data_IF_036830464579
#
_entry.id   IF_036830464579
#
_cell.length_a   1.000
_cell.length_b   1.000
_cell.length_c   1.000
_cell.angle_alpha   90.00
_cell.angle_beta   90.00
_cell.angle_gamma   90.00
#
_symmetry.space_group_name_H-M   'P 1'
#
loop_
_entity.id
_entity.type
_entity.pdbx_description
1 polymer ?
#
# COMPACT_ATOMS: atom_id res chain seq x y z
N UNK A 1 16.97 15.74 -14.17
CA UNK A 1 15.68 15.19 -13.17
C UNK A 1 14.78 14.04 -13.50
N UNK A 2 14.98 12.69 -13.24
CA UNK A 2 14.14 11.99 -14.09
C UNK A 2 13.52 11.67 -12.40
N UNK A 3 12.08 12.06 -12.87
CA UNK A 3 10.83 11.80 -11.43
C UNK A 3 9.98 10.18 -11.55
N UNK A 4 9.24 9.81 -10.86
CA UNK A 4 8.57 8.55 -10.74
C UNK A 4 7.27 9.33 -11.04
N UNK A 5 6.49 9.28 -11.34
CA UNK A 5 4.90 9.07 -11.45
C UNK A 5 4.54 7.94 -10.60
N UNK A 6 3.76 8.36 -9.79
CA UNK A 6 2.73 7.18 -8.59
C UNK A 6 1.41 7.09 -8.77
N UNK A 7 0.89 6.07 -9.12
CA UNK A 7 -0.53 5.88 -9.46
C UNK A 7 -1.11 4.84 -8.38
N UNK A 8 -2.44 5.43 -7.49
CA UNK A 8 -2.88 4.32 -6.62
C UNK A 8 -4.14 4.91 -6.42
N UNK A 9 -4.78 3.83 -5.87
CA UNK A 9 -6.16 4.16 -5.47
C UNK A 9 -6.88 5.00 -4.94
N UNK A 10 -5.93 5.29 -3.09
CA UNK A 10 -6.93 5.73 -2.48
C UNK A 10 -5.34 6.80 -1.38
N UNK A 11 -5.96 7.45 -0.34
CA UNK A 11 -4.63 8.27 0.01
C UNK A 11 -3.67 7.60 0.95
N UNK A 12 -4.26 6.25 2.12
CA UNK A 12 -3.43 5.14 2.45
C UNK A 12 -1.94 5.02 1.52
N UNK A 13 -2.93 4.08 0.37
CA UNK A 13 -1.45 3.20 -0.71
C UNK A 13 -0.79 4.45 -1.23
N UNK A 14 -1.40 5.97 -1.49
CA UNK A 14 -0.62 6.91 -1.88
C UNK A 14 0.62 7.55 -1.03
N UNK A 15 0.23 7.13 0.21
CA UNK A 15 1.27 7.60 1.77
C UNK A 15 2.84 6.40 1.65
N UNK A 16 1.91 5.01 1.68
CA UNK A 16 2.65 4.21 1.14
C UNK A 16 3.51 3.94 0.44
N UNK A 17 3.52 4.37 -0.95
CA UNK A 17 3.68 4.70 -2.35
C UNK A 17 4.99 5.59 -2.04
N UNK A 18 4.68 6.72 -1.83
CA UNK A 18 5.99 7.77 -1.36
C UNK A 18 6.75 7.01 -0.34
N UNK A 19 6.39 6.68 0.72
CA UNK A 19 7.42 6.50 1.49
C UNK A 19 8.43 4.84 0.77
N UNK A 20 7.92 4.20 -0.20
CA UNK A 20 8.76 3.00 -0.75
C UNK A 20 9.52 4.42 -1.82
N UNK A 21 9.28 4.73 -2.33
CA UNK A 21 10.29 5.66 -3.55
C UNK A 21 11.03 6.07 -2.83
N UNK A 22 10.69 6.74 -1.77
CA UNK A 22 12.21 7.27 -0.93
C UNK A 22 13.33 6.63 -0.26
N UNK A 23 12.57 5.29 0.03
CA UNK A 23 13.15 4.55 0.61
C UNK A 23 14.02 3.98 -0.30
N UNK A 24 13.67 4.13 -1.39
CA UNK A 24 14.19 3.91 -3.59
C UNK A 24 15.46 4.28 -3.43
N UNK A 25 15.17 5.70 -3.14
CA UNK A 25 15.89 6.85 -3.62
C UNK A 25 15.41 7.53 -4.81
N UNK A 26 14.08 7.23 -4.96
CA UNK A 26 13.48 7.20 -5.89
C UNK A 26 12.51 9.05 -5.77
N UNK A 27 12.49 10.21 -6.23
CA UNK A 27 11.53 11.02 -6.36
C UNK A 27 10.68 11.25 -6.91
N UNK A 28 9.30 11.76 -6.19
CA UNK A 28 7.81 11.42 -6.93
C UNK A 28 7.80 12.75 -6.89
N UNK A 29 7.56 12.94 -8.64
CA UNK A 29 7.14 14.74 -8.96
C UNK A 29 5.35 14.39 -9.55
N UNK A 30 5.09 13.55 -9.67
CA UNK A 30 3.21 13.68 -10.08
C UNK A 30 2.74 12.38 -9.17
N UNK A 31 1.72 12.77 -8.50
CA UNK A 31 0.65 11.59 -8.02
C UNK A 31 -0.66 11.68 -8.21
N UNK A 32 -1.02 10.06 -8.70
CA UNK A 32 -2.31 10.25 -9.54
C UNK A 32 -3.42 9.09 -9.06
N UNK A 33 -3.64 9.93 -8.07
CA UNK A 33 -4.62 9.29 -6.54
C UNK A 33 -6.20 9.77 -7.21
N UNK A 34 -6.93 9.03 -8.49
CA UNK A 34 -8.02 9.04 -8.83
C UNK A 34 -8.70 8.30 -8.75
N UNK A 35 -10.12 8.38 -8.12
CA UNK A 35 -11.41 7.29 -8.70
C UNK A 35 -11.26 5.79 -8.43
N UNK A 36 -10.39 5.55 -7.69
CA UNK A 36 -10.18 3.95 -6.96
C UNK A 36 -9.49 2.87 -8.21
N UNK A 37 -9.70 1.49 -7.44
CA UNK A 37 -8.97 0.51 -8.31
C UNK A 37 -9.53 0.55 -9.98
N UNK A 38 -11.05 1.20 -10.40
CA UNK A 38 -11.68 0.65 -11.42
C UNK A 38 -11.49 2.16 -12.48
N UNK A 39 -11.09 3.22 -11.52
CA UNK A 39 -9.97 4.00 -12.43
C UNK A 39 -8.47 3.58 -12.56
N UNK A 40 -8.07 2.86 -11.85
CA UNK A 40 -6.27 2.79 -12.29
C UNK A 40 -6.41 1.77 -13.24
N UNK A 41 -7.01 1.01 -13.24
CA UNK A 41 -7.78 -0.47 -14.14
C UNK A 41 -7.65 -0.03 -15.55
N UNK A 42 -9.01 1.33 -15.92
CA UNK A 42 -9.10 1.77 -17.20
C UNK A 42 -8.20 2.77 -17.81
N UNK A 43 -7.20 2.99 -16.93
CA UNK A 43 -5.93 3.93 -17.56
C UNK A 43 -4.81 3.31 -17.66
N UNK A 44 -4.85 1.73 -17.97
CA UNK A 44 -3.62 1.25 -17.71
C UNK A 44 -2.43 1.70 -18.73
N UNK A 45 -3.52 1.19 -19.86
CA UNK A 45 -2.50 2.08 -21.22
C UNK A 45 -1.80 3.01 -21.36
N UNK A 46 -2.69 4.07 -20.71
CA UNK A 46 -1.83 5.32 -20.28
C UNK A 46 -0.60 5.36 -19.35
N UNK A 47 -0.85 4.59 -18.47
CA UNK A 47 0.37 4.46 -17.38
C UNK A 47 1.43 3.40 -18.25
N UNK A 48 1.13 2.73 -18.92
CA UNK A 48 2.45 1.99 -20.20
C UNK A 48 2.92 3.65 -21.02
N UNK A 49 1.87 3.90 -21.34
CA UNK A 49 2.55 5.17 -22.51
C UNK A 49 3.06 6.21 -22.00
N UNK A 50 2.99 6.44 -20.55
CA UNK A 50 3.86 7.09 -19.83
C UNK A 50 5.21 6.30 -19.36
N UNK A 51 5.21 5.26 -19.16
CA UNK A 51 5.66 4.47 -18.73
C UNK A 51 7.78 4.39 -19.84
N UNK A 52 6.97 4.69 -20.96
CA UNK A 52 7.49 4.46 -22.04
C UNK A 52 9.11 5.82 -21.98
N UNK A 53 8.10 6.96 -21.18
CA UNK A 53 9.27 8.08 -21.46
C UNK A 53 9.48 8.65 -19.88
N UNK A 54 8.85 8.02 -18.86
CA UNK A 54 9.09 8.43 -17.73
C UNK A 54 8.69 7.45 -16.51
N UNK A 55 9.40 6.92 -15.61
CA UNK A 55 8.98 6.08 -14.31
C UNK A 55 7.64 6.10 -13.76
N UNK A 56 7.00 4.63 -14.15
CA UNK A 56 5.18 4.73 -13.45
C UNK A 56 5.87 4.10 -12.50
N UNK A 57 5.30 4.20 -11.27
CA UNK A 57 5.19 3.32 -9.98
C UNK A 57 3.42 3.06 -9.62
N UNK A 58 2.41 1.99 -10.36
CA UNK A 58 1.02 1.90 -10.08
C UNK A 58 1.35 0.64 -8.60
N UNK A 59 0.45 1.25 -7.66
CA UNK A 59 0.34 0.13 -6.49
C UNK A 59 -1.24 0.38 -6.31
N UNK A 60 -1.78 -0.86 -6.01
CA UNK A 60 -3.19 -1.17 -5.77
C UNK A 60 -3.50 -2.78 -5.12
N UNK A 61 -4.91 -2.88 -4.78
CA UNK A 61 -4.80 -3.76 -3.65
C UNK A 61 -5.00 -5.17 -4.63
N UNK A 62 -5.22 -5.64 -4.17
CA UNK A 62 -5.50 -7.51 -4.72
C UNK A 62 -7.17 -7.84 -4.96
N UNK A 63 -7.61 -7.50 -3.78
CA UNK A 63 -8.79 -7.80 -2.84
C UNK A 63 -9.18 -9.08 -3.19
N UNK A 64 -10.30 -9.42 -3.76
CA UNK A 64 -10.62 -10.77 -3.94
C UNK A 64 -9.90 -11.42 -4.47
N UNK A 65 -8.98 -11.28 -5.77
CA UNK A 65 -8.45 -11.77 -6.69
C UNK A 65 -7.50 -12.88 -6.10
N UNK A 66 -6.86 -13.71 -6.85
CA UNK A 66 -6.21 -15.28 -6.23
C UNK A 66 -4.54 -14.83 -5.52
N UNK A 67 -4.52 -14.02 -6.44
CA UNK A 67 -2.96 -13.61 -6.43
C UNK A 67 -2.06 -12.58 -7.20
N UNK A 68 -1.04 -11.58 -6.91
CA UNK A 68 -1.14 -10.48 -7.38
C UNK A 68 -0.60 -10.54 -8.59
N UNK A 69 0.00 -11.91 -8.93
CA UNK A 69 0.44 -11.97 -10.83
C UNK A 69 -0.81 -11.88 -11.70
N UNK A 70 -1.79 -13.28 -10.80
CA UNK A 70 -2.87 -12.90 -11.80
C UNK A 70 -3.86 -11.79 -11.77
N UNK A 71 -3.77 -11.07 -10.94
CA UNK A 71 -4.02 -9.27 -11.08
C UNK A 71 -3.70 -8.94 -12.08
N UNK A 72 -2.25 -8.84 -11.84
CA UNK A 72 -1.20 -8.04 -12.77
C UNK A 72 -1.54 -8.40 -14.48
N UNK A 73 -1.93 -9.86 -14.75
CA UNK A 73 -1.73 -10.33 -15.82
C UNK A 73 -3.17 -10.31 -16.67
N UNK A 74 -4.05 -10.38 -15.58
CA UNK A 74 -5.81 -9.73 -16.31
C UNK A 74 -5.87 -8.28 -16.66
N UNK A 75 -4.94 -7.72 -15.64
CA UNK A 75 -5.12 -6.20 -16.06
C UNK A 75 -4.34 -5.90 -17.32
N UNK A 76 -3.10 -6.04 -17.30
CA UNK A 76 -1.99 -6.15 -18.69
C UNK A 76 -2.67 -6.69 -20.06
N UNK A 77 -3.49 -8.04 -19.93
CA UNK A 77 -4.01 -8.69 -21.17
C UNK A 77 -3.08 -8.80 -22.12
N UNK A 78 -3.14 -7.53 -23.09
CA UNK A 78 -2.34 -7.91 -24.34
C UNK A 78 -1.42 -6.78 -24.46
N UNK A 79 -1.54 -6.00 -23.56
CA UNK A 79 -0.26 -4.93 -23.38
C UNK A 79 0.81 -5.14 -22.86
N UNK A 80 2.08 -4.74 -23.86
CA UNK A 80 3.49 -5.10 -23.78
C UNK A 80 3.54 -4.11 -22.11
N UNK A 81 4.49 -4.72 -21.47
CA UNK A 81 4.73 -4.06 -20.06
C UNK A 81 6.04 -3.38 -20.53
N UNK A 82 6.05 -1.79 -20.34
CA UNK A 82 7.59 -1.18 -20.22
C UNK A 82 8.12 -1.43 -19.19
N UNK A 83 9.46 -1.65 -19.63
CA UNK A 83 10.63 -1.74 -18.35
C UNK A 83 10.56 -0.81 -17.50
N UNK A 84 9.87 0.74 -17.90
CA UNK A 84 10.06 1.48 -16.31
C UNK A 84 8.82 1.51 -16.04
N UNK A 85 7.75 -0.07 -16.09
CA UNK A 85 6.60 0.49 -15.24
C UNK A 85 6.69 -0.86 -14.23
N UNK A 86 6.30 -0.19 -13.32
CA UNK A 86 6.62 -1.12 -11.54
C UNK A 86 5.37 -0.76 -11.18
N UNK A 87 4.14 -2.05 -11.62
CA UNK A 87 3.08 -2.31 -10.79
C UNK A 87 3.54 -3.22 -9.85
N UNK A 88 2.61 -3.24 -8.85
CA UNK A 88 2.68 -3.90 -7.63
C UNK A 88 1.46 -3.95 -7.16
N UNK A 89 1.02 -5.28 -5.73
CA UNK A 89 0.13 -5.38 -5.34
C UNK A 89 0.29 -5.57 -4.15
N UNK A 90 -0.84 -5.02 -2.98
CA UNK A 90 -0.57 -5.41 -1.81
C UNK A 90 -1.58 -6.85 -1.71
N UNK A 91 -0.98 -7.52 -1.03
CA UNK A 91 -2.22 -9.10 -0.91
C UNK A 91 -3.45 -8.90 -0.28
N UNK A 92 -4.45 -9.11 -0.93
CA UNK A 92 -5.74 -8.72 -0.03
C UNK A 92 -6.19 -7.23 -0.32
N UNK A 93 -5.17 -5.93 1.02
CA UNK A 93 -5.25 -4.58 0.85
C UNK A 93 -3.84 -4.62 1.59
N UNK A 94 -3.85 -3.07 0.96
CA UNK A 94 -2.64 -1.76 1.50
C UNK A 94 -2.35 -2.24 3.24
N UNK A 95 -3.14 -2.88 4.44
CA UNK A 95 -3.06 -3.03 5.79
C UNK A 95 -2.32 -4.05 5.65
N UNK A 96 -2.69 -5.24 4.81
CA UNK A 96 -1.47 -5.98 5.17
C UNK A 96 0.10 -5.71 5.38
N UNK A 97 0.56 -4.77 4.43
CA UNK A 97 1.66 -4.10 4.49
C UNK A 97 2.16 -3.34 5.61
N UNK A 98 1.22 -2.77 6.28
CA UNK A 98 1.16 -1.89 7.31
C UNK A 98 1.12 -2.82 8.66
N UNK A 99 0.30 -3.92 8.86
CA UNK A 99 0.38 -5.32 10.11
C UNK A 99 1.83 -5.82 9.90
N UNK A 100 2.61 -5.79 9.07
CA UNK A 100 3.38 -6.62 8.87
C UNK A 100 4.54 -5.71 9.57
N UNK A 101 4.43 -4.28 9.73
CA UNK A 101 5.29 -3.64 10.32
C UNK A 101 5.24 -3.59 11.86
N UNK A 102 5.62 -4.76 12.56
CA UNK A 102 5.38 -4.69 14.58
C UNK A 102 5.18 -3.83 15.33
N UNK A 103 6.36 -3.28 15.32
CA UNK A 103 6.64 -1.62 16.00
C UNK A 103 6.04 -0.43 15.83
N UNK A 104 5.58 -0.52 14.57
CA UNK A 104 4.85 0.59 13.85
C UNK A 104 3.46 0.81 14.31
N UNK A 105 3.09 -0.48 14.44
CA UNK A 105 1.56 -0.75 15.30
C UNK A 105 1.39 -0.89 16.42
N UNK A 106 2.37 -1.29 16.94
CA UNK A 106 2.54 -1.34 18.49
C UNK A 106 2.95 0.62 19.12
N UNK A 107 3.47 0.91 18.31
CA UNK A 107 3.48 2.40 18.65
C UNK A 107 2.47 2.88 18.37
N UNK A 108 1.44 2.64 17.09
CA UNK A 108 0.00 2.98 16.95
C UNK A 108 -0.94 2.89 18.02
N UNK A 109 -0.99 1.13 18.44
CA UNK A 109 -2.52 0.97 19.18
C UNK A 109 -1.64 0.66 20.74
N UNK A 110 -0.62 0.79 20.95
CA UNK A 110 0.02 0.65 22.27
C UNK A 110 0.47 -0.41 22.62
N UNK A 111 1.37 -0.46 23.80
CA UNK A 111 1.81 -1.65 24.55
C UNK A 111 0.76 -3.01 24.78
N UNK A 112 -0.70 -2.78 25.00
CA UNK A 112 -1.39 -4.11 25.15
C UNK A 112 -1.81 -4.06 23.73
N UNK A 113 -1.62 -4.23 22.55
CA UNK A 113 -2.05 -4.62 21.30
C UNK A 113 -2.19 -6.34 21.79
N UNK A 114 -2.93 -6.63 21.12
CA UNK A 114 -3.04 -8.54 21.17
C UNK A 114 -1.80 -8.60 19.83
N UNK A 115 -1.62 -10.27 20.17
CA UNK A 115 -1.02 -11.06 18.77
C UNK A 115 -0.95 -10.59 17.82
N UNK A 116 -0.28 -9.92 17.23
CA UNK A 116 -0.07 -9.63 15.73
C UNK A 116 0.45 -10.49 14.85
N UNK A 117 -0.65 -10.74 13.78
CA UNK A 117 -0.21 -11.68 12.61
C UNK A 117 1.66 -11.99 12.31
N UNK A 118 1.81 -13.11 12.07
CA UNK A 118 3.33 -12.94 11.84
C UNK A 118 3.45 -13.40 10.11
N UNK A 119 2.31 -13.55 9.65
CA UNK A 119 1.96 -13.26 8.07
C UNK A 119 0.88 -13.10 7.97
N UNK A 120 0.91 -11.08 7.44
CA UNK A 120 -0.03 -10.26 7.46
C UNK A 120 -0.77 -10.87 5.86
N UNK A 121 0.01 -10.80 4.81
CA UNK A 121 -0.30 -11.18 3.89
C UNK A 121 -1.31 -12.24 2.83
N UNK A 122 -1.34 -13.55 4.39
CA UNK A 122 -1.99 -15.12 4.64
C UNK A 122 -3.74 -14.37 4.68
N UNK A 123 -3.49 -13.12 5.31
CA UNK A 123 -5.24 -13.18 6.19
C UNK A 123 -6.20 -12.45 5.10
N UNK A 124 -7.22 -13.34 5.27
CA UNK A 124 -8.18 -13.00 4.24
C UNK A 124 -8.67 -11.60 3.92
N UNK A 125 -8.87 -10.81 5.32
CA UNK A 125 -9.32 -9.02 5.69
C UNK A 125 -8.47 -8.88 6.49
N UNK A 126 -7.35 -8.06 5.84
CA UNK A 126 -6.39 -7.15 6.92
C UNK A 126 -7.15 -6.28 7.42
N UNK A 127 -7.36 -5.44 6.78
CA UNK A 127 -8.28 -4.12 7.34
C UNK A 127 -8.95 -4.40 8.26
N UNK A 128 -10.18 -5.49 8.16
CA UNK A 128 -10.40 -6.27 9.52
C UNK A 128 -10.00 -6.38 10.55
N UNK A 129 -8.95 -7.24 10.51
CA UNK A 129 -7.32 -7.66 11.68
C UNK A 129 -6.98 -6.18 12.10
N UNK A 130 -6.58 -5.59 11.96
CA UNK A 130 -6.09 -3.73 11.98
C UNK A 130 -7.33 -3.44 12.74
N UNK A 131 -8.68 -3.32 12.62
CA UNK A 131 -9.71 -2.87 12.94
C UNK A 131 -10.04 -3.66 14.79
N UNK A 132 -9.69 -4.98 14.25
CA UNK A 132 -10.36 -5.58 15.56
C UNK A 132 -8.94 -5.63 16.61
N UNK A 133 -7.70 -5.40 15.96
CA UNK A 133 -6.35 -5.05 17.23
C UNK A 133 -6.99 -3.25 17.61
N UNK A 134 -7.22 -2.50 16.96
CA UNK A 134 -7.67 -1.24 16.83
C UNK A 134 -8.64 -0.68 18.29
N UNK A 135 -9.16 -2.11 18.35
CA UNK A 135 -10.77 -1.97 19.01
C UNK A 135 -10.59 -2.01 20.53
N UNK A 136 -9.26 -2.22 20.54
CA UNK A 136 -8.42 -2.50 22.07
C UNK A 136 -7.56 -1.14 22.02
N UNK A 137 -7.28 -0.59 21.43
CA UNK A 137 -6.69 0.34 21.16
C UNK A 137 -6.86 1.97 22.43
N UNK A 138 -6.18 2.51 23.18
CA UNK A 138 -6.71 3.83 23.98
C UNK A 138 -7.75 4.65 22.98
N UNK A 139 -8.48 5.34 23.90
CA UNK A 139 -10.32 5.77 23.24
C UNK A 139 -9.71 6.90 22.21
N UNK A 140 -8.68 7.71 22.24
CA UNK A 140 -8.72 8.89 21.20
C UNK A 140 -8.22 8.13 19.83
N UNK A 141 -7.07 6.78 19.95
CA UNK A 141 -6.82 5.88 18.62
C UNK A 141 -7.97 5.19 18.03
N UNK A 142 -8.41 4.67 18.64
CA UNK A 142 -10.07 4.17 18.66
C UNK A 142 -11.24 4.28 18.05
N UNK A 143 -11.14 5.57 18.57
CA UNK A 143 -12.72 6.17 18.10
C UNK A 143 -11.99 6.78 16.61
N UNK A 144 -10.66 6.91 16.43
CA UNK A 144 -10.12 7.52 15.16
C UNK A 144 -10.34 6.64 14.08
N UNK A 145 -9.93 4.96 14.52
CA UNK A 145 -9.75 3.90 13.32
C UNK A 145 -11.00 3.61 13.18
N UNK A 146 -11.61 3.21 13.80
CA UNK A 146 -13.22 2.39 14.70
C UNK A 146 -14.30 2.92 14.08
N UNK A 147 -15.40 2.44 13.35
CA UNK A 147 -16.54 2.81 13.06
C UNK A 147 -17.35 2.80 14.32
N UNK A 148 -18.22 4.18 14.52
CA UNK A 148 -19.53 3.48 15.80
C UNK A 148 -20.24 2.46 15.40
N UNK A 149 -20.88 2.40 16.80
CA UNK A 149 -22.02 1.31 16.12
C UNK A 149 -23.18 1.91 15.71
N UNK A 150 -23.48 1.14 14.17
CA UNK A 150 -24.55 1.03 13.37
C UNK A 150 -24.10 1.98 11.99
N UNK A 151 -22.52 2.66 12.05
CA UNK A 151 -22.10 2.87 11.00
C UNK A 151 -22.44 2.36 9.85
N UNK A 152 -22.84 2.82 8.48
CA UNK A 152 -22.72 2.28 7.53
C UNK A 152 -21.02 2.42 7.02
N UNK A 153 -20.37 2.97 7.64
CA UNK A 153 -19.00 2.75 6.96
C UNK A 153 -18.13 1.62 7.74
N UNK A 154 -16.85 0.77 7.78
CA UNK A 154 -16.40 -0.55 8.33
C UNK A 154 -15.54 0.61 9.12
N UNK A 155 -14.71 1.32 8.69
CA UNK A 155 -13.89 2.71 9.48
C UNK A 155 -14.02 3.40 10.20
N UNK A 156 -13.21 4.37 10.66
CA UNK A 156 -13.70 5.30 11.66
C UNK A 156 -13.61 6.53 10.62
N UNK A 157 -13.86 7.79 11.03
CA UNK A 157 -13.28 9.25 9.89
C UNK A 157 -11.97 9.63 10.33
N UNK A 158 -11.15 9.11 11.45
CA UNK A 158 -9.64 9.52 11.17
C UNK A 158 -8.97 8.74 10.70
N UNK A 159 -9.41 7.45 10.02
CA UNK A 159 -8.45 5.95 9.75
C UNK A 159 -7.57 6.98 9.09
N UNK A 160 -7.58 6.99 7.74
CA UNK A 160 -6.78 7.76 6.97
C UNK A 160 -5.78 8.57 7.20
N UNK A 161 -6.07 9.77 8.13
CA UNK A 161 -5.77 10.90 8.89
C UNK A 161 -4.39 10.34 9.56
N UNK A 162 -4.88 9.25 10.98
CA UNK A 162 -4.13 8.32 11.85
C UNK A 162 -3.34 7.28 10.90
N UNK A 163 -3.34 6.47 10.02
CA UNK A 163 -2.43 5.65 9.45
C UNK A 163 -1.48 6.37 8.39
N UNK A 164 -1.76 7.10 7.63
CA UNK A 164 -0.92 8.24 6.82
C UNK A 164 0.07 8.60 7.70
N UNK A 165 -0.21 9.00 8.90
CA UNK A 165 0.74 9.68 10.03
C UNK A 165 1.58 8.92 10.46
N UNK A 166 1.18 7.22 10.82
CA UNK A 166 1.89 6.16 11.33
C UNK A 166 2.86 5.93 10.57
N UNK A 167 2.55 5.86 8.59
CA UNK A 167 3.20 5.88 7.88
C UNK A 167 4.38 6.79 7.87
N UNK A 168 4.16 8.02 7.64
CA UNK A 168 5.29 9.09 7.54
C UNK A 168 6.21 8.85 8.32
N UNK A 169 5.78 8.48 9.77
CA UNK A 169 6.68 8.82 11.14
C UNK A 169 7.41 7.14 12.10
N UNK A 170 6.87 6.70 11.76
CA UNK A 170 7.12 4.97 12.38
C UNK A 170 7.29 4.20 11.62
N UNK A 171 6.64 4.11 10.28
CA UNK A 171 6.39 2.53 9.77
C UNK A 171 7.94 2.32 8.83
N UNK A 172 8.64 1.40 8.81
CA UNK A 172 9.77 1.09 8.16
C UNK A 172 9.46 -0.06 7.47
N UNK A 173 9.77 0.39 5.72
CA UNK A 173 9.10 -0.60 4.75
C UNK A 173 10.02 -2.05 4.97
N UNK A 174 11.54 -1.75 5.41
CA UNK A 174 12.44 -2.94 5.74
C UNK A 174 11.86 -3.70 6.91
N UNK A 175 11.70 -3.38 7.94
CA UNK A 175 10.94 -4.41 8.98
C UNK A 175 9.73 -5.07 8.97
N UNK A 176 9.09 -3.97 7.59
CA UNK A 176 7.83 -4.89 7.36
C UNK A 176 7.91 -5.89 6.17
N UNK A 177 9.03 -5.74 5.50
CA UNK A 177 9.60 -6.37 4.58
C UNK A 177 9.56 -8.10 4.89
N UNK A 178 10.17 -7.88 6.44
CA UNK A 178 10.21 -9.82 6.52
C UNK A 178 9.42 -10.07 7.07
N UNK A 179 8.45 -9.79 7.14
CA UNK A 179 6.78 -10.35 7.23
C UNK A 179 5.91 -10.32 6.23
N UNK A 180 6.24 -9.28 5.18
CA UNK A 180 5.36 -9.53 4.09
C UNK A 180 5.95 -10.13 2.30
N UNK A 181 5.98 -11.02 2.22
CA UNK A 181 6.39 -11.32 0.76
C UNK A 181 6.43 -10.73 -0.33
N UNK A 182 4.65 -10.15 -0.35
CA UNK A 182 4.29 -9.03 -1.56
C UNK A 182 4.94 -7.63 -1.45
N UNK A 183 5.19 -6.65 0.10
CA UNK A 183 5.79 -6.14 0.06
C UNK A 183 7.41 -5.88 -0.02
N UNK A 184 7.89 -7.20 0.49
CA UNK A 184 9.29 -7.44 -0.38
C UNK A 184 10.01 -7.03 -1.54
N UNK A 185 8.94 -8.03 -2.58
CA UNK A 185 8.99 -7.89 -3.49
C UNK A 185 8.88 -6.72 -4.46
N UNK A 186 7.76 -5.86 -3.85
CA UNK A 186 7.80 -4.30 -4.26
C UNK A 186 9.21 -3.34 -4.06
N UNK A 187 9.58 -3.17 -2.73
CA UNK A 187 10.81 -3.03 -2.36
C UNK A 187 11.89 -2.99 -3.60
N UNK A 188 11.98 -4.68 -3.36
CA UNK A 188 12.86 -4.97 -5.02
C UNK A 188 12.78 -4.30 -5.98
N UNK A 189 11.73 -4.25 -6.83
CA UNK A 189 11.35 -3.59 -8.11
C UNK A 189 11.32 -1.99 -8.14
N UNK A 190 11.24 -1.68 -6.95
CA UNK A 190 11.98 -0.23 -6.91
C UNK A 190 12.88 -0.18 -6.88
N UNK A 191 14.04 -0.80 -5.94
CA UNK A 191 15.27 -0.23 -5.96
C UNK A 191 16.13 -0.89 -7.06
N UNK A 192 15.67 -2.05 -7.93
CA UNK A 192 16.08 -2.45 -9.72
C UNK A 192 15.99 -0.95 -10.55
N UNK A 193 14.32 -0.67 -10.12
CA UNK A 193 13.87 0.94 -10.71
C UNK A 193 15.08 1.98 -10.92
N UNK A 194 15.31 2.11 -9.10
CA UNK A 194 16.25 3.19 -9.53
C UNK A 194 17.66 3.00 -9.84
N UNK A 195 18.24 1.66 -9.86
CA UNK A 195 19.54 1.59 -10.02
C UNK A 195 19.47 1.39 -12.03
N UNK A 196 18.56 1.36 -12.41
CA UNK A 196 18.34 1.40 -13.96
C UNK A 196 18.45 3.23 -14.78
N UNK A 197 17.50 3.51 -13.75
CA UNK A 197 17.17 5.47 -13.75
C UNK A 197 18.43 6.69 -13.23
N UNK A 198 18.91 5.81 -12.54
CA UNK A 198 20.23 6.43 -11.81
C UNK A 198 21.08 6.51 -12.27
#
# INVERSE_FOLDING_TARGET
MTWLVLATEDELSETVGLCLAAEAGLEVGQQLRRGGFGYLKSRLRNFCEIALHQPVFLLTDLDRTKCGSTLVDKWMGDLERPENFVFRVAVREIESWLLADHDAIRSLLGGRVGRLPSDPDSLPDPKQALLALAARAPRDIRDDLVATEGALASQGLGYNARLCHMVRQNWQPARAADRSASLAKARMRLKELAERIG
#
